data_IF_827495906057
#
_entry.id   IF_827495906057
#
_cell.length_a   1.000
_cell.length_b   1.000
_cell.length_c   1.000
_cell.angle_alpha   90.00
_cell.angle_beta   90.00
_cell.angle_gamma   90.00
#
_symmetry.space_group_name_H-M   'P 1'
#
loop_
_entity.id
_entity.type
_entity.pdbx_description
1 polymer ?
#
# COMPACT_ATOMS: atom_id res chain seq x y z
N UNK A 1 -20.40 27.56 75.25
CA UNK A 1 -20.78 27.97 73.92
C UNK A 1 -19.54 28.74 73.14
N UNK A 2 -19.79 27.68 71.50
CA UNK A 2 -18.52 27.47 70.34
C UNK A 2 -18.63 26.60 69.71
N UNK A 3 -19.30 25.24 69.86
CA UNK A 3 -19.70 23.87 69.18
C UNK A 3 -19.87 24.32 67.77
N UNK A 4 -20.98 25.23 67.68
CA UNK A 4 -21.13 25.50 66.18
C UNK A 4 -20.55 26.47 65.29
N UNK A 5 -19.50 27.03 65.82
CA UNK A 5 -18.72 27.54 65.05
C UNK A 5 -17.43 26.91 64.47
N UNK A 6 -17.09 25.78 64.95
CA UNK A 6 -16.10 24.50 65.13
C UNK A 6 -16.98 23.73 64.12
N UNK A 7 -18.17 23.35 63.97
CA UNK A 7 -18.51 22.46 63.26
C UNK A 7 -18.73 23.22 61.97
N UNK A 8 -19.02 24.77 61.32
CA UNK A 8 -19.09 25.67 60.59
C UNK A 8 -17.65 25.60 59.64
N UNK A 9 -15.99 26.01 60.11
CA UNK A 9 -15.05 25.50 59.86
C UNK A 9 -14.92 24.13 59.52
N UNK A 10 -15.12 23.19 60.18
CA UNK A 10 -15.08 21.47 59.74
C UNK A 10 -15.77 21.35 58.49
N UNK A 11 -16.92 22.06 58.37
CA UNK A 11 -17.76 21.24 56.95
C UNK A 11 -17.18 22.36 55.79
N UNK A 12 -16.85 23.88 55.92
CA UNK A 12 -16.00 24.29 55.21
C UNK A 12 -14.69 23.34 54.69
N UNK A 13 -13.58 22.85 55.22
CA UNK A 13 -12.66 22.14 54.94
C UNK A 13 -13.06 21.09 54.77
N UNK A 14 -13.97 19.97 54.46
CA UNK A 14 -14.56 19.08 54.16
C UNK A 14 -15.27 19.32 52.59
N UNK A 15 -15.62 20.73 52.42
CA UNK A 15 -16.58 20.96 50.85
C UNK A 15 -15.74 21.28 50.43
N UNK A 16 -14.49 22.32 50.79
CA UNK A 16 -12.97 22.33 50.12
C UNK A 16 -12.22 21.46 49.21
N UNK A 17 -12.18 20.40 50.34
CA UNK A 17 -11.30 18.94 50.03
C UNK A 17 -11.90 17.84 48.96
N UNK A 18 -13.50 17.91 49.12
CA UNK A 18 -14.37 17.56 48.13
C UNK A 18 -14.49 17.99 46.94
N UNK A 19 -14.32 19.63 46.76
CA UNK A 19 -14.15 20.70 45.39
C UNK A 19 -13.10 19.76 44.71
N UNK A 20 -11.76 20.06 45.45
CA UNK A 20 -10.68 19.68 44.71
C UNK A 20 -10.71 18.33 44.79
N UNK A 21 -11.10 17.14 45.12
CA UNK A 21 -10.84 15.97 45.06
C UNK A 21 -11.71 15.84 43.39
N UNK A 22 -12.97 16.30 42.88
CA UNK A 22 -14.06 16.14 42.28
C UNK A 22 -13.09 17.34 40.56
N UNK A 23 -12.31 18.33 41.04
CA UNK A 23 -11.45 18.74 40.01
C UNK A 23 -10.36 17.86 39.71
N UNK A 24 -9.61 17.00 40.61
CA UNK A 24 -8.57 15.90 40.11
C UNK A 24 -8.95 15.05 39.18
N UNK A 25 -10.08 14.14 39.80
CA UNK A 25 -10.82 13.41 39.32
C UNK A 25 -11.14 14.17 37.90
N UNK A 26 -11.80 15.26 37.53
CA UNK A 26 -11.58 15.05 36.36
C UNK A 26 -10.35 15.87 35.20
N UNK A 27 -9.48 16.32 35.95
CA UNK A 27 -8.39 16.36 35.11
C UNK A 27 -7.62 15.26 35.14
N UNK A 28 -7.64 14.13 35.96
CA UNK A 28 -7.04 12.30 35.80
C UNK A 28 -8.58 11.88 34.74
N UNK A 29 -9.50 12.05 33.81
CA UNK A 29 -10.44 11.88 33.40
C UNK A 29 -10.24 12.40 32.02
N UNK A 30 -9.71 13.98 32.31
CA UNK A 30 -9.84 14.25 30.70
C UNK A 30 -8.27 14.49 30.40
N UNK A 31 -7.35 13.80 31.22
CA UNK A 31 -6.08 13.65 30.82
C UNK A 31 -6.01 11.71 29.77
N UNK A 32 -6.60 10.98 30.77
CA UNK A 32 -7.02 9.81 30.15
C UNK A 32 -7.30 9.64 28.45
N UNK A 33 -8.55 10.31 28.81
CA UNK A 33 -9.58 10.33 27.41
C UNK A 33 -8.62 11.07 26.48
N UNK A 34 -7.53 12.19 26.56
CA UNK A 34 -7.07 12.84 26.00
C UNK A 34 -5.77 12.00 25.34
N UNK A 35 -4.79 10.95 26.21
CA UNK A 35 -4.46 9.68 25.68
C UNK A 35 -4.45 8.76 25.10
N UNK A 36 -5.93 8.33 25.34
CA UNK A 36 -6.83 7.22 24.93
C UNK A 36 -6.65 7.92 23.36
N UNK A 37 -7.32 9.03 22.84
CA UNK A 37 -7.79 9.39 21.87
C UNK A 37 -6.14 9.49 20.95
N UNK A 38 -5.44 10.20 21.83
CA UNK A 38 -4.12 9.88 21.03
C UNK A 38 -3.71 8.78 20.41
N UNK A 39 -3.44 7.72 20.81
CA UNK A 39 -3.89 6.53 20.63
C UNK A 39 -4.20 6.00 19.65
N UNK A 40 -5.77 6.68 19.44
CA UNK A 40 -6.27 6.34 18.25
C UNK A 40 -6.29 6.87 17.22
N UNK A 41 -5.03 8.06 16.85
CA UNK A 41 -4.97 8.88 16.42
C UNK A 41 -4.26 8.22 15.00
N UNK A 42 -4.34 8.25 14.00
CA UNK A 42 -4.01 7.23 12.94
C UNK A 42 -2.83 7.87 12.04
N UNK A 43 -2.10 7.83 12.28
CA UNK A 43 -0.76 8.90 12.15
C UNK A 43 -0.42 8.51 10.34
N UNK A 44 -1.46 10.02 10.10
CA UNK A 44 -1.20 10.61 8.58
C UNK A 44 0.13 10.64 8.10
N UNK A 45 1.25 9.40 7.21
CA UNK A 45 2.31 9.41 7.04
C UNK A 45 2.51 10.52 5.76
N UNK A 46 2.64 11.79 5.42
CA UNK A 46 2.75 11.99 3.91
C UNK A 46 4.00 11.90 3.37
N UNK A 47 3.55 11.04 2.64
CA UNK A 47 5.15 10.53 1.32
C UNK A 47 4.94 11.82 0.50
N UNK A 48 6.05 12.48 0.48
CA UNK A 48 6.16 13.43 -0.78
C UNK A 48 7.89 13.46 -1.47
N UNK A 49 7.38 12.16 -2.50
CA UNK A 49 9.06 12.24 -3.50
C UNK A 49 9.25 13.50 -4.11
N UNK A 50 10.45 13.77 -4.53
CA UNK A 50 11.33 14.99 -4.90
C UNK A 50 10.52 15.34 -6.62
N UNK A 51 10.35 14.62 -6.78
CA UNK A 51 9.35 14.19 -8.51
C UNK A 51 7.84 13.47 -8.51
N UNK A 52 6.77 13.93 -8.36
CA UNK A 52 6.07 12.90 -8.44
C UNK A 52 4.38 13.74 -7.75
N UNK A 53 3.33 13.33 -7.74
CA UNK A 53 2.03 13.55 -6.85
C UNK A 53 2.90 13.61 -5.37
N UNK A 54 1.93 13.90 -4.79
CA UNK A 54 1.96 14.05 -3.16
C UNK A 54 0.84 12.93 -2.80
N UNK A 55 1.43 11.60 -2.10
CA UNK A 55 0.58 10.92 -1.79
C UNK A 55 0.17 10.47 0.14
N UNK A 56 -0.68 10.35 0.58
CA UNK A 56 -1.16 10.22 2.13
C UNK A 56 -1.34 8.48 2.14
N UNK A 57 -0.81 8.36 2.86
CA UNK A 57 -1.35 7.03 3.98
C UNK A 57 -1.56 7.01 4.74
N UNK A 58 -3.17 6.53 5.13
CA UNK A 58 -3.91 6.14 6.73
C UNK A 58 -3.85 4.54 6.76
N UNK A 59 -3.52 4.79 8.22
CA UNK A 59 -2.88 3.14 8.89
C UNK A 59 -4.10 2.24 7.74
N UNK A 60 -5.59 2.67 7.16
CA UNK A 60 -6.44 1.73 6.87
C UNK A 60 -7.10 2.43 4.95
N UNK A 61 -6.59 3.68 4.61
CA UNK A 61 -6.87 4.63 3.80
C UNK A 61 -5.58 4.56 2.77
N UNK A 62 -5.51 4.21 1.53
CA UNK A 62 -4.77 4.58 1.00
C UNK A 62 -5.35 5.69 -0.40
N UNK A 63 -4.36 6.53 -0.45
CA UNK A 63 -4.95 8.01 -1.38
C UNK A 63 -5.05 7.18 -3.09
N UNK A 64 -5.78 7.40 -3.99
CA UNK A 64 -5.29 7.35 -5.42
C UNK A 64 -4.43 7.11 -6.13
N UNK A 65 -3.58 8.16 -5.63
CA UNK A 65 -2.63 8.50 -6.78
C UNK A 65 -1.12 6.93 -6.00
N UNK A 66 -1.67 6.96 -4.44
CA UNK A 66 -0.67 5.80 -4.15
C UNK A 66 -1.18 4.27 -4.32
N UNK A 67 -1.93 4.28 -4.93
CA UNK A 67 -2.64 2.98 -5.89
C UNK A 67 -2.15 2.90 -7.17
N UNK A 68 -2.46 4.11 -7.74
CA UNK A 68 -2.31 4.37 -8.98
C UNK A 68 -0.31 4.14 -9.33
N UNK A 69 0.22 4.63 -8.50
CA UNK A 69 2.06 4.81 -8.58
C UNK A 69 2.48 3.09 -8.13
N UNK A 70 1.68 2.62 -7.05
CA UNK A 70 1.78 1.71 -6.67
C UNK A 70 1.53 0.16 -8.03
N UNK A 71 0.45 0.89 -8.34
CA UNK A 71 0.20 -0.73 -9.24
C UNK A 71 0.77 -0.18 -10.72
N UNK A 72 1.32 0.94 -11.27
CA UNK A 72 2.08 1.15 -12.31
C UNK A 72 3.28 0.91 -12.01
N UNK A 73 4.04 0.55 -10.36
CA UNK A 73 5.50 0.29 -10.19
C UNK A 73 5.53 -1.12 -10.55
N UNK A 74 4.49 -1.62 -9.73
CA UNK A 74 4.29 -3.03 -10.03
C UNK A 74 4.41 -4.01 -11.44
N UNK A 75 3.31 -3.04 -11.90
CA UNK A 75 3.23 -3.43 -13.65
C UNK A 75 4.61 -3.51 -14.36
N UNK A 76 5.07 -2.42 -13.91
CA UNK A 76 6.63 -2.41 -14.99
C UNK A 76 7.71 -3.23 -14.18
N UNK A 77 7.65 -4.00 -13.05
CA UNK A 77 8.09 -5.09 -12.85
C UNK A 77 7.61 -6.58 -13.44
N UNK A 78 6.46 -6.47 -13.21
CA UNK A 78 5.80 -7.94 -14.12
C UNK A 78 6.00 -7.74 -15.57
N UNK A 79 5.51 -6.34 -16.10
CA UNK A 79 5.38 -6.55 -17.41
C UNK A 79 6.96 -6.64 -18.60
N UNK A 80 7.75 -5.49 -17.95
CA UNK A 80 8.84 -5.20 -18.62
C UNK A 80 10.23 -6.09 -17.95
N UNK A 81 10.88 -7.58 -19.09
CA UNK A 81 11.10 -8.19 -18.49
C UNK A 81 11.76 -9.03 -19.66
N UNK A 82 13.22 -9.66 -19.08
CA UNK A 82 14.00 -10.23 -19.92
C UNK A 82 14.50 -11.79 -19.43
N UNK A 83 14.95 -12.85 -19.95
CA UNK A 83 15.56 -13.61 -19.00
C UNK A 83 16.65 -13.15 -18.30
N UNK A 84 17.51 -12.38 -18.35
CA UNK A 84 18.48 -11.64 -17.65
C UNK A 84 18.43 -11.16 -16.41
N UNK A 85 17.33 -9.73 -16.65
CA UNK A 85 16.73 -8.66 -15.85
C UNK A 85 15.68 -9.68 -14.93
N UNK A 86 14.84 -10.61 -15.40
CA UNK A 86 14.23 -11.01 -14.56
C UNK A 86 14.46 -11.30 -13.19
N UNK A 87 15.97 -11.85 -12.71
CA UNK A 87 16.18 -12.22 -11.24
C UNK A 87 16.30 -10.92 -10.35
N UNK A 88 16.67 -9.59 -11.18
CA UNK A 88 17.06 -8.61 -10.07
C UNK A 88 14.99 -8.11 -9.97
N UNK A 89 14.04 -7.72 -10.96
CA UNK A 89 13.27 -7.70 -10.92
C UNK A 89 12.04 -8.24 -10.11
N UNK A 90 12.62 -9.70 -9.89
CA UNK A 90 12.00 -10.54 -9.15
C UNK A 90 11.86 -10.23 -7.31
N UNK A 91 13.80 -10.09 -7.36
CA UNK A 91 14.05 -9.53 -5.86
C UNK A 91 13.29 -8.36 -5.55
N UNK A 92 12.89 -7.64 -6.46
CA UNK A 92 12.31 -5.74 -5.66
C UNK A 92 10.92 -6.22 -6.05
N UNK A 93 9.84 -6.76 -6.73
CA UNK A 93 8.91 -7.51 -6.38
C UNK A 93 8.29 -7.86 -5.28
N UNK A 94 8.88 -9.40 -4.72
CA UNK A 94 8.68 -9.94 -3.68
C UNK A 94 8.47 -9.14 -2.58
N UNK A 95 8.76 -8.10 -2.08
CA UNK A 95 8.57 -7.74 -0.64
C UNK A 95 6.95 -6.57 -1.24
N UNK A 96 6.79 -6.64 -1.81
CA UNK A 96 5.26 -5.88 -2.27
C UNK A 96 3.93 -6.80 -2.85
N UNK A 97 4.38 -7.93 -2.43
CA UNK A 97 3.84 -9.46 -2.96
C UNK A 97 2.42 -9.97 -1.61
N UNK A 98 1.87 -10.13 -1.14
CA UNK A 98 1.10 -10.43 -0.03
C UNK A 98 1.74 -12.27 0.03
N UNK A 99 1.69 -12.25 1.60
CA UNK A 99 2.30 -13.92 2.00
C UNK A 99 1.24 -14.88 1.47
N UNK A 100 0.56 -14.72 1.13
CA UNK A 100 -0.46 -15.73 1.01
C UNK A 100 -0.42 -15.88 -0.69
N UNK A 101 -0.26 -14.94 -1.57
CA UNK A 101 0.08 -14.68 -3.12
C UNK A 101 1.73 -15.16 -3.68
N UNK A 102 2.63 -14.91 -2.55
CA UNK A 102 3.87 -14.98 -3.30
C UNK A 102 4.48 -16.27 -3.77
N UNK A 103 3.90 -17.83 -2.97
CA UNK A 103 4.08 -19.08 -3.53
C UNK A 103 3.82 -19.25 -4.95
N UNK A 104 2.19 -19.03 -5.40
CA UNK A 104 2.10 -19.16 -6.77
C UNK A 104 2.79 -18.03 -7.66
N UNK A 105 3.17 -16.72 -7.14
CA UNK A 105 3.39 -15.82 -8.31
C UNK A 105 5.25 -16.47 -8.57
N UNK A 106 5.72 -16.71 -7.44
CA UNK A 106 7.30 -17.48 -7.46
C UNK A 106 7.55 -18.33 -8.63
N UNK A 107 5.90 -19.35 -8.60
CA UNK A 107 6.19 -20.57 -9.66
C UNK A 107 6.01 -19.91 -10.64
N UNK A 108 5.11 -18.90 -11.47
CA UNK A 108 4.57 -18.23 -12.44
C UNK A 108 6.02 -17.66 -12.69
N UNK A 109 6.49 -17.02 -12.20
CA UNK A 109 7.69 -15.92 -12.74
C UNK A 109 8.97 -16.60 -12.83
N UNK A 110 8.91 -17.91 -12.31
CA UNK A 110 10.08 -19.10 -12.82
C UNK A 110 9.99 -20.01 -13.82
N UNK A 111 8.82 -20.20 -13.81
CA UNK A 111 8.03 -20.95 -15.27
C UNK A 111 8.56 -19.70 -16.32
N UNK A 112 8.05 -18.51 -16.85
CA UNK A 112 8.39 -17.93 -17.48
C UNK A 112 9.81 -17.10 -17.77
N UNK A 113 10.51 -16.95 -16.39
CA UNK A 113 11.55 -16.59 -17.16
C UNK A 113 12.35 -17.96 -17.59
N UNK A 114 12.15 -19.33 -17.71
CA UNK A 114 12.45 -20.37 -18.23
C UNK A 114 12.01 -19.86 -19.97
N UNK A 115 10.80 -20.23 -20.28
CA UNK A 115 10.35 -19.87 -21.61
C UNK A 115 11.10 -18.66 -22.09
N UNK A 116 11.16 -17.28 -21.40
CA UNK A 116 12.00 -16.38 -21.55
C UNK A 116 13.40 -16.58 -22.21
N UNK A 117 14.28 -17.29 -21.25
CA UNK A 117 15.30 -17.38 -22.10
C UNK A 117 15.46 -18.53 -23.01
N UNK A 118 14.87 -20.01 -22.91
CA UNK A 118 14.70 -21.09 -24.14
C UNK A 118 14.49 -20.74 -25.35
N UNK A 119 13.31 -19.34 -25.83
CA UNK A 119 12.79 -18.48 -26.90
C UNK A 119 14.15 -17.51 -27.20
N UNK A 120 15.02 -17.05 -26.47
CA UNK A 120 15.20 -15.60 -26.28
C UNK A 120 14.68 -14.99 -26.87
N UNK A 121 13.67 -14.67 -25.51
CA UNK A 121 12.76 -13.71 -25.44
C UNK A 121 12.47 -12.78 -24.61
N UNK A 122 12.39 -11.50 -25.22
CA UNK A 122 12.22 -9.96 -24.22
C UNK A 122 10.55 -9.70 -24.28
N UNK A 123 9.94 -9.14 -23.19
CA UNK A 123 8.53 -8.39 -23.00
C UNK A 123 9.17 -7.10 -22.87
N UNK A 124 8.53 -5.90 -23.25
CA UNK A 124 8.21 -4.61 -23.00
C UNK A 124 6.61 -4.07 -23.11
N UNK A 125 5.95 -3.62 -22.21
CA UNK A 125 4.83 -3.36 -22.24
C UNK A 125 4.67 -1.68 -21.74
N UNK A 126 4.13 -0.83 -22.61
CA UNK A 126 3.80 0.62 -23.16
C UNK A 126 2.42 0.70 -22.82
N UNK A 127 2.41 1.33 -21.22
CA UNK A 127 1.21 1.42 -21.05
C UNK A 127 0.45 2.98 -21.43
N UNK A 128 -1.14 2.66 -22.44
CA UNK A 128 -1.76 3.77 -22.74
C UNK A 128 -2.63 4.18 -22.15
N UNK A 129 -3.50 3.34 -21.11
CA UNK A 129 -4.49 3.91 -19.96
C UNK A 129 -4.72 2.81 -18.79
N UNK A 130 -4.70 4.32 -18.09
CA UNK A 130 -4.69 3.57 -16.32
C UNK A 130 -5.72 3.80 -15.77
N UNK A 131 -6.52 2.87 -14.71
CA UNK A 131 -7.86 3.04 -14.12
C UNK A 131 -7.68 2.37 -13.10
N UNK A 132 -8.21 2.90 -11.84
CA UNK A 132 -8.19 2.71 -10.34
C UNK A 132 -9.29 2.31 -9.29
N UNK A 133 -9.78 1.52 -8.93
CA UNK A 133 -10.59 1.34 -8.14
C UNK A 133 -10.85 1.36 -6.74
N UNK A 134 -10.20 2.60 -5.97
CA UNK A 134 -10.46 2.60 -4.52
C UNK A 134 -11.08 1.72 -3.48
N UNK A 135 -12.64 1.49 -3.70
CA UNK A 135 -13.17 0.60 -2.67
C UNK A 135 -12.97 -0.86 -2.92
N UNK A 136 -12.15 -1.05 -4.05
CA UNK A 136 -11.93 -2.78 -4.12
C UNK A 136 -10.30 -2.32 -3.83
N UNK A 137 -9.75 -1.76 -3.81
CA UNK A 137 -7.92 -1.67 -3.89
C UNK A 137 -7.60 -2.17 -5.69
N UNK A 138 -8.22 -2.09 -6.49
CA UNK A 138 -7.85 -2.61 -7.68
C UNK A 138 -7.80 -1.33 -8.66
N UNK A 139 -6.23 -2.08 -9.42
CA UNK A 139 -5.82 -1.40 -10.45
C UNK A 139 -6.03 -2.15 -11.59
N UNK A 140 -6.27 -1.17 -12.68
CA UNK A 140 -6.17 -1.75 -14.32
C UNK A 140 -4.92 -0.79 -14.71
N UNK A 141 -4.34 -1.69 -16.26
CA UNK A 141 -3.93 -1.55 -16.88
C UNK A 141 -3.98 -1.86 -18.10
N UNK A 142 -3.46 -0.76 -19.11
CA UNK A 142 -4.06 -1.43 -20.78
C UNK A 142 -3.12 -0.74 -21.51
N UNK A 143 -2.61 -1.26 -22.71
CA UNK A 143 -1.69 -1.08 -23.35
C UNK A 143 -0.95 -2.04 -24.45
N UNK A 144 -0.14 -1.80 -25.02
CA UNK A 144 0.66 -2.64 -26.24
C UNK A 144 1.89 -3.87 -25.16
N UNK A 145 1.85 -4.89 -25.45
CA UNK A 145 2.75 -5.76 -24.85
C UNK A 145 3.13 -6.04 -26.02
N UNK A 146 4.41 -5.38 -26.56
CA UNK A 146 5.82 -6.18 -27.34
C UNK A 146 6.80 -7.22 -26.68
N UNK A 147 6.55 -8.16 -27.66
CA UNK A 147 7.84 -9.34 -27.80
C UNK A 147 8.83 -8.58 -29.07
N UNK A 148 9.92 -9.26 -27.82
CA UNK A 148 11.22 -9.04 -29.09
C UNK A 148 11.76 -10.73 -29.10
N UNK A 149 12.34 -10.95 -29.87
CA UNK A 149 12.71 -12.19 -29.81
C UNK A 149 14.21 -11.75 -30.89
N UNK A 150 15.51 -12.54 -30.45
CA UNK A 150 16.47 -12.64 -30.74
C UNK A 150 17.01 -13.50 -31.97
N UNK A 151 16.92 -13.66 -33.25
CA UNK A 151 17.12 -14.35 -33.99
C UNK A 151 18.87 -14.57 -34.35
N UNK A 152 18.99 -15.58 -33.85
CA UNK A 152 20.95 -15.50 -34.09
C UNK A 152 21.51 -14.91 -35.06
N UNK A 153 22.31 -14.14 -34.50
CA UNK A 153 23.69 -13.12 -34.98
C UNK A 153 22.77 -11.98 -35.65
N UNK A 154 21.77 -11.28 -35.64
CA UNK A 154 20.78 -10.01 -35.29
C UNK A 154 20.34 -9.34 -34.57
N UNK A 155 20.10 -8.35 -34.47
CA UNK A 155 19.36 -7.16 -33.73
C UNK A 155 18.13 -7.72 -32.81
N UNK A 156 17.63 -7.20 -31.94
CA UNK A 156 16.54 -8.15 -31.24
C UNK A 156 15.27 -7.66 -32.58
N UNK A 157 14.38 -8.41 -33.41
CA UNK A 157 13.51 -7.68 -33.71
C UNK A 157 11.87 -7.73 -32.73
N UNK A 158 10.78 -6.61 -33.11
CA UNK A 158 9.61 -6.84 -32.48
C UNK A 158 8.84 -8.22 -33.51
N UNK A 159 8.67 -9.61 -32.58
CA UNK A 159 8.24 -10.65 -32.89
C UNK A 159 6.56 -10.61 -32.64
N UNK A 160 5.92 -9.87 -31.68
CA UNK A 160 4.56 -9.70 -32.14
C UNK A 160 4.19 -8.16 -31.18
N UNK A 161 3.17 -7.69 -31.25
CA UNK A 161 2.39 -6.54 -31.03
C UNK A 161 1.06 -6.60 -30.53
N UNK A 162 0.66 -7.10 -29.19
CA UNK A 162 -0.22 -7.28 -28.70
C UNK A 162 -1.23 -6.47 -27.82
N UNK A 163 -2.21 -5.68 -27.84
CA UNK A 163 -2.78 -4.78 -27.27
C UNK A 163 -3.55 -5.54 -25.90
N UNK A 164 -3.19 -5.76 -24.81
CA UNK A 164 -3.27 -6.46 -23.22
C UNK A 164 -4.22 -5.20 -22.54
N UNK A 165 -5.15 -5.82 -21.86
CA UNK A 165 -5.50 -5.06 -19.38
C UNK A 165 -5.18 -6.18 -19.07
N UNK A 166 -4.41 -5.64 -18.08
CA UNK A 166 -4.05 -6.70 -16.36
C UNK A 166 -4.70 -5.99 -15.67
N UNK A 167 -5.41 -6.81 -14.70
CA UNK A 167 -5.88 -6.59 -13.11
C UNK A 167 -4.98 -6.88 -12.36
N UNK A 168 -4.72 -6.04 -11.39
CA UNK A 168 -3.95 -5.65 -10.21
C UNK A 168 -4.76 -5.45 -9.26
N UNK A 169 -4.91 -6.83 -8.33
CA UNK A 169 -5.29 -6.43 -6.74
C UNK A 169 -5.08 -6.37 -5.91
N UNK A 170 -4.99 -5.33 -4.68
CA UNK A 170 -4.17 -5.28 -3.87
C UNK A 170 -4.57 -5.30 -2.32
N UNK A 171 -3.68 -5.67 -1.20
CA UNK A 171 -4.70 -5.35 -0.04
C UNK A 171 -4.23 -4.02 1.27
N UNK A 172 -4.57 -3.49 2.05
CA UNK A 172 -3.93 -2.33 2.84
C UNK A 172 -3.43 -3.23 3.98
N UNK A 173 -1.89 -3.14 4.17
CA UNK A 173 -1.54 -3.68 5.42
C UNK A 173 -0.75 -2.71 5.80
N UNK A 174 -0.64 -2.24 7.54
CA UNK A 174 0.16 -1.47 7.87
C UNK A 174 0.66 -0.19 7.23
N UNK A 175 -0.19 0.13 6.29
CA UNK A 175 -0.43 2.04 5.82
C UNK A 175 0.15 1.19 4.28
N UNK A 176 0.48 -0.10 3.83
CA UNK A 176 0.95 -0.68 2.53
C UNK A 176 0.04 -1.39 1.80
N UNK A 177 0.64 -1.39 0.84
CA UNK A 177 -0.02 -2.26 -0.70
C UNK A 177 0.72 -3.28 -0.61
N UNK A 178 0.05 -4.40 -0.72
CA UNK A 178 0.23 -5.88 -0.84
C UNK A 178 -0.31 -5.82 -2.22
N UNK A 179 0.37 -6.78 -3.62
CA UNK A 179 -0.51 -7.74 -4.45
C UNK A 179 -0.97 -8.63 -3.96
N UNK A 180 -2.22 -9.60 -4.14
CA UNK A 180 -2.60 -10.26 -3.85
C UNK A 180 -3.34 -10.88 -5.27
N UNK A 181 -3.31 -10.44 -6.50
CA UNK A 181 -3.86 -11.21 -7.56
C UNK A 181 -3.18 -10.22 -9.15
N UNK A 182 -2.53 -10.85 -9.71
CA UNK A 182 -2.39 -10.30 -10.56
C UNK A 182 -2.70 -11.16 -12.09
N UNK A 183 -3.95 -10.93 -13.10
CA UNK A 183 -4.80 -11.21 -13.65
C UNK A 183 -4.93 -10.56 -15.24
N UNK A 184 -4.62 -11.35 -16.53
CA UNK A 184 -4.20 -10.72 -17.54
C UNK A 184 -6.17 -10.92 -18.12
N UNK A 185 -6.50 -9.94 -18.57
CA UNK A 185 -8.24 -9.94 -18.62
C UNK A 185 -8.17 -9.30 -20.63
N UNK A 186 -9.20 -10.16 -20.68
CA UNK A 186 -9.23 -9.77 -22.34
C UNK A 186 -9.90 -8.88 -22.98
N UNK A 187 -9.38 -7.91 -23.54
CA UNK A 187 -10.04 -7.03 -24.03
C UNK A 187 -11.42 -7.11 -24.93
N UNK A 188 -12.62 -6.97 -24.97
CA UNK A 188 -13.77 -7.45 -25.82
C UNK A 188 -14.15 -6.83 -27.10
#
# INVERSE_FOLDING_TARGET
MDTNLQEKHQRKLISQRNIFLVFSLFLLFTTSLLAFLLTKKEVRTVFIPAHGQTFWVEDSRVSRSYLENMGTFVSELLLNRSAESSRLRNNTLYPHVDPSFIGPLKKALQEDQKSLQAKGQAYVFYPEAITSDLEKLTFWIEGDLMTFAAKSGNLPKVADKTKRRYRLSFRVQAGRLFLTEFTKENLS
#
